data_IF_286585248152
#
_entry.id   IF_286585248152
#
_cell.length_a   1.000
_cell.length_b   1.000
_cell.length_c   1.000
_cell.angle_alpha   90.00
_cell.angle_beta   90.00
_cell.angle_gamma   90.00
#
_symmetry.space_group_name_H-M   'P 1'
#
loop_
_entity.id
_entity.type
_entity.pdbx_description
1 polymer ?
#
# COMPACT_ATOMS: atom_id res chain seq x y z
N UNK A 1 7.33 1.99 11.74
CA UNK A 1 5.64 2.37 12.12
C UNK A 1 5.65 3.63 12.79
N UNK A 2 6.01 3.87 13.80
CA UNK A 2 5.51 5.11 14.79
C UNK A 2 5.58 5.97 14.53
N UNK A 3 7.01 6.44 13.33
CA UNK A 3 7.52 7.46 12.78
C UNK A 3 6.37 8.03 11.93
N UNK A 4 5.61 7.16 11.27
CA UNK A 4 4.73 7.46 9.90
C UNK A 4 3.61 7.72 10.32
N UNK A 5 2.72 6.78 11.69
CA UNK A 5 1.58 7.27 12.32
C UNK A 5 1.62 8.92 13.02
N UNK A 6 2.84 9.32 13.67
CA UNK A 6 3.15 10.40 13.95
C UNK A 6 3.20 11.32 13.39
N UNK A 7 4.10 11.18 12.01
CA UNK A 7 4.01 12.19 11.52
C UNK A 7 2.64 12.43 10.79
N UNK A 8 1.74 11.56 10.41
CA UNK A 8 0.51 11.40 9.71
C UNK A 8 -0.49 12.26 11.11
N UNK A 9 -0.68 12.21 12.31
CA UNK A 9 -1.33 12.51 13.66
C UNK A 9 -0.56 14.33 13.66
N UNK A 10 0.55 14.54 13.25
CA UNK A 10 1.03 16.11 13.10
C UNK A 10 0.41 16.58 12.03
N UNK A 11 0.70 16.02 10.81
CA UNK A 11 -0.37 16.95 9.78
C UNK A 11 -1.88 16.74 10.25
N UNK A 12 -2.60 16.09 10.98
CA UNK A 12 -3.87 16.34 11.31
C UNK A 12 -3.75 17.36 11.76
N UNK A 13 -3.33 17.43 12.88
CA UNK A 13 -3.06 18.57 13.80
C UNK A 13 -3.26 19.87 13.01
N UNK A 14 -1.79 20.30 12.40
CA UNK A 14 -1.36 21.05 11.67
C UNK A 14 -2.85 21.30 10.80
N UNK A 15 -3.49 20.18 10.09
CA UNK A 15 -4.51 20.70 9.19
C UNK A 15 -6.16 21.07 10.33
N UNK A 16 -5.91 20.73 11.38
CA UNK A 16 -6.74 21.17 12.20
C UNK A 16 -6.88 22.73 12.65
N UNK A 17 -5.36 23.51 12.81
CA UNK A 17 -5.05 24.47 12.95
C UNK A 17 -5.37 25.51 11.96
N UNK A 18 -5.14 25.25 10.79
CA UNK A 18 -5.21 25.95 9.31
C UNK A 18 -6.80 25.68 8.84
N UNK A 19 -7.83 25.56 9.71
CA UNK A 19 -8.96 25.00 9.01
C UNK A 19 -9.67 24.23 8.38
N UNK A 20 -8.34 23.60 7.46
CA UNK A 20 -9.13 22.75 6.84
C UNK A 20 -9.04 21.22 6.66
N UNK A 21 -9.06 20.57 7.89
CA UNK A 21 -9.69 19.29 8.41
C UNK A 21 -11.01 18.52 7.54
N UNK A 22 -12.08 19.75 8.00
CA UNK A 22 -13.26 19.35 7.95
C UNK A 22 -13.90 20.17 7.29
N UNK A 23 -14.07 20.13 5.96
CA UNK A 23 -14.45 21.34 4.96
C UNK A 23 -15.39 21.10 3.68
N UNK A 24 -16.00 21.34 3.34
CA UNK A 24 -16.91 21.03 2.36
C UNK A 24 -16.96 21.74 0.95
N UNK A 25 -17.25 21.48 -0.28
CA UNK A 25 -16.89 22.17 -1.52
C UNK A 25 -18.38 22.29 -1.99
N UNK A 26 -19.18 22.91 -2.10
CA UNK A 26 -19.99 23.47 -3.39
C UNK A 26 -19.96 23.37 -4.76
N UNK A 27 -19.97 22.38 -5.47
CA UNK A 27 -19.44 22.04 -6.86
C UNK A 27 -20.73 23.38 -7.87
N UNK A 28 -20.38 23.60 -9.12
CA UNK A 28 -21.44 24.46 -9.66
C UNK A 28 -22.39 23.82 -10.37
N UNK A 29 -22.47 22.48 -10.11
CA UNK A 29 -23.70 21.71 -10.44
C UNK A 29 -24.83 21.74 -8.83
N UNK A 30 -24.30 22.42 -7.89
CA UNK A 30 -24.96 22.31 -6.52
C UNK A 30 -24.81 21.62 -5.22
N UNK A 31 -23.66 20.01 -6.26
CA UNK A 31 -23.80 19.04 -5.43
C UNK A 31 -22.19 19.63 -3.79
N UNK A 32 -22.39 19.47 -2.86
CA UNK A 32 -21.79 19.78 -1.79
C UNK A 32 -20.92 18.37 -1.30
N UNK A 33 -19.65 18.51 -1.68
CA UNK A 33 -18.74 17.39 -1.69
C UNK A 33 -17.87 17.46 -0.29
N UNK A 34 -17.60 16.60 0.48
CA UNK A 34 -17.01 16.47 1.57
C UNK A 34 -15.57 16.37 1.06
N UNK A 35 -14.45 17.74 1.15
CA UNK A 35 -13.38 17.22 0.88
C UNK A 35 -12.34 17.82 1.85
N UNK A 36 -11.89 17.95 3.09
CA UNK A 36 -11.92 18.34 4.29
C UNK A 36 -10.44 17.11 4.11
N UNK A 37 -9.36 17.59 4.93
CA UNK A 37 -7.98 16.44 5.06
C UNK A 37 -8.51 15.55 6.07
N UNK A 38 -8.81 15.45 7.41
CA UNK A 38 -9.75 13.80 7.86
C UNK A 38 -10.00 13.24 6.92
N UNK A 39 -11.30 13.36 5.68
CA UNK A 39 -11.99 12.92 5.06
C UNK A 39 -11.38 12.01 4.09
N UNK A 40 -10.17 12.79 3.59
CA UNK A 40 -8.87 11.87 2.24
C UNK A 40 -8.96 10.74 3.13
N UNK A 41 -9.84 9.54 2.76
CA UNK A 41 -9.49 8.17 2.82
C UNK A 41 -8.12 7.78 2.64
N UNK A 42 -7.46 7.69 1.65
CA UNK A 42 -5.97 7.89 1.23
C UNK A 42 -5.10 7.75 2.39
N UNK A 43 -5.39 9.55 2.58
CA UNK A 43 -4.32 10.13 3.92
C UNK A 43 -4.32 9.18 5.10
N UNK A 44 -5.99 9.26 5.71
CA UNK A 44 -6.14 8.73 6.98
C UNK A 44 -6.20 7.17 7.51
N UNK A 45 -6.88 6.31 6.33
CA UNK A 45 -6.24 4.65 6.40
C UNK A 45 -5.06 4.19 6.10
N UNK A 46 -4.58 5.29 4.78
CA UNK A 46 -3.26 4.51 4.41
C UNK A 46 -1.59 4.85 5.69
N UNK A 47 -1.52 6.05 6.00
CA UNK A 47 -0.52 6.39 6.84
C UNK A 47 -1.29 6.16 8.00
N UNK A 48 -2.21 5.98 8.63
CA UNK A 48 -2.66 5.98 10.52
C UNK A 48 -2.90 4.39 10.25
N UNK A 49 -2.96 3.63 9.57
CA UNK A 49 -3.17 2.14 9.52
C UNK A 49 -2.47 1.24 8.50
N UNK A 50 -2.34 1.09 7.46
CA UNK A 50 -1.81 0.63 6.57
C UNK A 50 -0.55 0.11 6.52
N UNK A 51 0.16 1.31 6.22
CA UNK A 51 1.36 1.81 6.22
C UNK A 51 2.31 1.42 7.59
N UNK A 52 1.92 2.14 8.92
CA UNK A 52 2.19 1.52 10.04
C UNK A 52 2.43 -0.37 10.53
N UNK A 53 1.03 -0.65 9.76
CA UNK A 53 1.00 -2.10 10.10
C UNK A 53 2.31 -2.76 9.13
N UNK A 54 1.86 -2.41 7.67
CA UNK A 54 2.92 -2.74 6.88
C UNK A 54 4.30 -2.85 7.67
N UNK A 55 4.91 -1.73 7.82
CA UNK A 55 6.33 -1.27 8.14
C UNK A 55 6.45 -2.99 9.57
N UNK A 56 5.05 -2.88 10.78
CA UNK A 56 5.04 -3.98 11.42
C UNK A 56 5.32 -5.06 10.61
N UNK A 57 4.66 -5.91 10.20
CA UNK A 57 5.15 -7.35 9.32
C UNK A 57 6.65 -7.38 8.83
N UNK A 58 7.12 -6.04 8.09
CA UNK A 58 8.00 -6.02 7.33
C UNK A 58 9.35 -6.21 8.41
N UNK A 59 9.38 -5.37 9.39
CA UNK A 59 9.81 -5.77 11.08
C UNK A 59 10.02 -6.90 11.74
N UNK A 60 9.04 -7.25 11.77
CA UNK A 60 8.64 -8.95 12.43
C UNK A 60 9.27 -9.70 11.36
N UNK A 61 9.37 -9.62 9.74
CA UNK A 61 9.75 -10.98 9.13
C UNK A 61 11.66 -10.82 9.28
N UNK A 62 12.07 -9.48 9.34
CA UNK A 62 13.45 -9.27 9.24
C UNK A 62 13.65 -10.00 10.76
N UNK A 63 13.37 -9.15 11.74
CA UNK A 63 13.57 -9.71 12.99
C UNK A 63 14.13 -11.01 13.10
N UNK A 64 12.30 -11.82 12.66
CA UNK A 64 12.26 -13.30 12.35
C UNK A 64 13.75 -14.01 11.71
N UNK A 65 13.62 -13.16 10.64
CA UNK A 65 14.64 -13.93 9.20
C UNK A 65 15.98 -14.21 10.22
N UNK A 66 16.64 -12.90 10.82
CA UNK A 66 17.82 -12.65 11.23
C UNK A 66 18.58 -13.16 12.51
N UNK A 67 17.05 -13.51 13.35
CA UNK A 67 17.63 -14.13 15.03
C UNK A 67 17.19 -15.65 14.26
N UNK A 68 16.38 -16.45 13.84
CA UNK A 68 15.81 -17.09 13.83
C UNK A 68 15.84 -18.51 12.54
N UNK A 69 15.32 -17.76 11.73
CA UNK A 69 14.79 -18.56 10.01
C UNK A 69 15.94 -19.00 9.82
N UNK A 70 17.34 -17.85 9.51
CA UNK A 70 18.57 -18.26 8.93
C UNK A 70 19.59 -18.63 9.79
N UNK A 71 19.46 -18.57 11.32
CA UNK A 71 20.28 -19.21 12.27
C UNK A 71 19.64 -20.64 12.28
N UNK A 72 18.70 -21.13 12.20
CA UNK A 72 18.56 -22.77 11.55
C UNK A 72 18.96 -23.47 10.90
N UNK A 73 18.86 -22.65 9.36
CA UNK A 73 19.25 -23.06 8.53
C UNK A 73 20.97 -23.02 7.79
N UNK A 74 21.86 -22.23 9.30
CA UNK A 74 23.09 -22.51 9.09
C UNK A 74 23.44 -23.45 9.62
N UNK A 75 24.91 -24.00 8.94
CA UNK A 75 25.51 -25.38 9.52
C UNK A 75 26.14 -24.44 11.00
N UNK A 76 25.73 -25.36 12.25
CA UNK A 76 26.42 -25.24 13.63
C UNK A 76 27.84 -24.22 13.83
N UNK A 77 28.54 -24.13 12.56
CA UNK A 77 29.57 -23.42 12.98
C UNK A 77 30.39 -22.04 12.49
N UNK A 78 29.16 -21.71 11.65
CA UNK A 78 29.46 -20.72 10.78
C UNK A 78 28.37 -19.43 10.47
N UNK A 79 28.42 -19.43 11.94
CA UNK A 79 27.24 -18.26 12.60
C UNK A 79 27.56 -16.70 12.23
N UNK A 80 28.96 -16.54 12.48
CA UNK A 80 29.88 -15.13 11.96
C UNK A 80 29.21 -14.94 10.44
N UNK A 81 30.20 -15.96 9.63
CA UNK A 81 29.76 -15.69 7.96
C UNK A 81 28.50 -15.80 7.61
N UNK A 82 27.76 -16.19 8.52
CA UNK A 82 26.18 -15.98 8.16
C UNK A 82 25.74 -14.19 8.05
N UNK A 83 26.40 -14.23 9.46
CA UNK A 83 25.59 -12.86 9.57
C UNK A 83 26.45 -11.51 8.95
N UNK A 84 27.26 -11.45 7.98
CA UNK A 84 28.56 -10.89 7.26
C UNK A 84 27.33 -10.97 6.35
N UNK A 85 27.09 -12.24 5.65
CA UNK A 85 26.81 -12.61 4.03
C UNK A 85 25.51 -12.07 4.53
N UNK A 86 24.73 -11.73 5.50
CA UNK A 86 23.47 -10.71 5.20
C UNK A 86 23.32 -9.19 5.15
N UNK A 87 24.61 -9.12 5.77
CA UNK A 87 25.07 -7.44 5.49
C UNK A 87 25.94 -7.34 4.33
N UNK A 88 26.62 -7.99 3.38
CA UNK A 88 26.87 -7.94 2.38
C UNK A 88 25.90 -8.14 1.28
N UNK A 89 24.71 -8.96 1.50
CA UNK A 89 23.32 -8.65 0.45
C UNK A 89 22.50 -7.20 0.49
N UNK A 90 22.72 -7.10 1.85
CA UNK A 90 22.15 -5.54 1.97
C UNK A 90 22.67 -4.73 0.90
N UNK A 91 23.95 -4.56 1.72
CA UNK A 91 25.14 -3.71 0.87
C UNK A 91 24.92 -3.74 -0.97
N UNK A 92 25.02 -4.85 -0.65
CA UNK A 92 25.01 -5.03 -2.82
C UNK A 92 23.57 -4.66 -3.24
N UNK A 93 22.74 -4.24 -2.26
CA UNK A 93 21.40 -3.38 -2.28
C UNK A 93 21.37 -2.05 -2.37
N UNK A 94 22.37 -1.56 -1.85
CA UNK A 94 22.48 -0.11 -1.43
C UNK A 94 22.29 1.10 -2.78
N UNK A 95 22.76 0.61 -4.02
CA UNK A 95 22.30 1.24 -5.57
C UNK A 95 21.07 1.62 -5.36
N UNK A 96 20.05 -0.07 -5.25
CA UNK A 96 18.67 0.26 -5.31
C UNK A 96 18.23 1.08 -4.73
N UNK A 97 18.02 0.99 -3.11
CA UNK A 97 17.65 2.04 -2.23
C UNK A 97 17.94 3.68 -2.89
N UNK A 98 19.18 4.10 -2.40
CA UNK A 98 19.34 5.10 -3.42
C UNK A 98 18.75 5.99 -4.65
N UNK A 99 18.38 4.90 -5.31
CA UNK A 99 17.72 5.13 -6.71
C UNK A 99 16.33 5.37 -6.33
N UNK A 100 15.75 4.73 -5.15
CA UNK A 100 14.02 4.55 -4.94
C UNK A 100 13.87 5.65 -3.93
N UNK A 101 14.97 6.05 -3.37
CA UNK A 101 15.17 7.26 -2.45
C UNK A 101 14.94 8.63 -3.35
N UNK A 102 15.82 8.60 -4.43
CA UNK A 102 16.28 9.73 -5.22
C UNK A 102 14.56 10.03 -6.16
N UNK A 103 14.49 8.45 -6.80
CA UNK A 103 12.79 8.05 -7.42
C UNK A 103 11.72 9.16 -6.37
N UNK A 104 11.36 8.90 -5.32
CA UNK A 104 10.58 8.99 -4.03
C UNK A 104 10.29 10.60 -3.67
N UNK A 105 11.83 10.80 -3.77
CA UNK A 105 11.51 12.29 -3.11
C UNK A 105 11.62 13.33 -4.79
N UNK A 106 12.41 13.23 -5.82
CA UNK A 106 11.96 13.79 -7.01
C UNK A 106 10.70 13.60 -7.59
N UNK A 107 10.20 12.55 -8.09
CA UNK A 107 9.04 12.41 -8.73
C UNK A 107 7.97 12.71 -7.68
N UNK A 108 7.81 11.40 -6.81
CA UNK A 108 6.43 11.68 -6.04
C UNK A 108 6.44 12.87 -4.95
N UNK A 109 7.67 13.19 -4.68
CA UNK A 109 7.53 14.37 -3.46
C UNK A 109 7.60 15.62 -4.75
N UNK A 110 8.84 16.27 -5.18
CA UNK A 110 8.83 17.47 -5.72
C UNK A 110 7.92 17.89 -6.98
N UNK A 111 7.77 16.77 -8.00
CA UNK A 111 7.60 17.31 -9.32
C UNK A 111 5.82 17.05 -9.06
N UNK A 112 5.64 15.83 -8.10
CA UNK A 112 4.21 15.99 -7.70
C UNK A 112 3.75 16.93 -6.96
N UNK A 113 4.24 17.69 -6.56
CA UNK A 113 3.71 18.75 -5.62
C UNK A 113 3.88 20.17 -6.40
N UNK A 114 4.58 19.89 -7.16
CA UNK A 114 4.81 21.17 -8.29
C UNK A 114 3.86 21.25 -9.19
N UNK A 115 3.26 20.08 -9.86
CA UNK A 115 2.46 19.73 -10.71
C UNK A 115 1.34 19.76 -10.28
N UNK A 116 0.80 19.03 -9.55
CA UNK A 116 -0.41 18.46 -8.76
C UNK A 116 -1.47 20.03 -7.72
N UNK A 117 0.06 20.84 -7.14
CA UNK A 117 -0.61 21.26 -5.77
C UNK A 117 -0.01 23.15 -6.36
N UNK A 118 1.17 23.24 -6.18
CA UNK A 118 2.12 24.21 -6.65
C UNK A 118 1.39 25.17 -7.64
N UNK A 119 1.32 24.85 -9.02
CA UNK A 119 0.75 25.38 -10.14
C UNK A 119 -0.68 25.46 -10.46
N UNK A 120 -1.40 24.88 -9.67
CA UNK A 120 -2.54 25.01 -9.91
C UNK A 120 -3.58 25.98 -8.72
N UNK A 121 -2.59 26.06 -7.58
CA UNK A 121 -2.39 27.12 -6.77
C UNK A 121 -2.26 28.48 -6.90
N UNK A 122 -1.29 28.73 -8.18
CA UNK A 122 -0.70 29.99 -8.58
C UNK A 122 -1.38 30.76 -9.63
N UNK A 123 -1.98 29.48 -10.98
CA UNK A 123 -2.62 29.60 -11.70
C UNK A 123 -4.01 29.89 -11.54
N UNK A 124 -4.79 29.70 -10.23
CA UNK A 124 -5.94 29.83 -10.08
C UNK A 124 -6.80 28.48 -10.54
N UNK A 125 -6.03 27.47 -10.39
CA UNK A 125 -6.81 25.99 -10.74
C UNK A 125 -6.36 25.51 -12.19
N UNK A 126 -6.95 24.20 -12.22
CA UNK A 126 -6.65 23.14 -13.01
C UNK A 126 -7.73 22.26 -13.35
N UNK A 127 -7.02 21.22 -14.54
CA UNK A 127 -8.36 19.81 -14.83
C UNK A 127 -8.00 18.77 -13.31
N UNK A 128 -8.24 19.11 -12.59
CA UNK A 128 -8.07 18.30 -11.49
C UNK A 128 -9.47 18.34 -10.57
N UNK A 129 -9.45 17.07 -9.65
CA UNK A 129 -10.64 17.23 -8.74
C UNK A 129 -10.27 18.46 -7.25
N UNK A 130 -11.44 18.70 -7.14
CA UNK A 130 -11.61 19.82 -5.94
C UNK A 130 -10.92 19.00 -4.75
N UNK A 131 -9.97 19.51 -3.81
CA UNK A 131 -9.64 18.91 -2.54
C UNK A 131 -9.16 19.71 -1.32
N UNK A 132 -8.84 19.18 -0.19
CA UNK A 132 -8.12 20.07 1.02
C UNK A 132 -6.70 20.99 0.33
N UNK A 133 -6.21 20.40 -0.69
CA UNK A 133 -4.87 20.87 -0.90
C UNK A 133 -5.02 22.10 -2.15
N UNK A 134 -5.86 22.35 -2.29
CA UNK A 134 -7.11 23.55 -3.33
C UNK A 134 -7.73 24.59 -2.91
N UNK A 135 -8.46 24.03 -1.99
CA UNK A 135 -9.66 24.43 -0.82
C UNK A 135 -9.52 26.36 -0.94
N UNK A 136 -8.34 26.71 -0.86
CA UNK A 136 -8.29 28.26 -0.61
C UNK A 136 -8.46 28.75 -1.97
N UNK A 137 -8.33 28.16 -3.11
CA UNK A 137 -9.04 28.58 -4.83
C UNK A 137 -10.76 29.06 -4.70
N UNK A 138 -11.11 28.58 -3.66
CA UNK A 138 -12.77 28.70 -3.76
C UNK A 138 -13.09 29.12 -2.50
N UNK A 139 -12.24 29.23 -1.17
CA UNK A 139 -12.90 29.28 -0.03
C UNK A 139 -11.57 30.20 0.57
N UNK A 140 -11.12 31.13 -0.01
CA UNK A 140 -10.21 31.91 0.49
C UNK A 140 -10.06 32.41 1.96
N UNK A 141 -10.95 32.45 2.89
CA UNK A 141 -11.54 32.70 3.98
C UNK A 141 -11.60 31.82 5.44
N UNK A 142 -11.09 30.22 4.35
CA UNK A 142 -10.65 29.55 5.07
C UNK A 142 -8.83 29.38 5.51
N UNK A 143 -8.31 29.47 4.58
CA UNK A 143 -6.83 29.14 4.04
C UNK A 143 -6.29 30.15 3.04
N UNK A 144 -4.95 30.97 3.17
CA UNK A 144 -4.80 31.59 2.29
C UNK A 144 -3.96 30.46 1.19
N UNK A 145 -3.56 30.71 0.30
CA UNK A 145 -2.73 29.81 -1.31
C UNK A 145 -1.69 30.10 -0.50
N UNK A 146 -0.82 30.89 0.13
CA UNK A 146 0.70 30.76 1.11
C UNK A 146 0.56 29.59 1.58
N UNK A 147 -0.15 29.70 2.71
CA UNK A 147 -0.23 28.74 3.55
C UNK A 147 -0.86 26.98 3.20
N UNK A 148 -1.73 27.28 2.29
CA UNK A 148 -2.18 25.96 1.36
C UNK A 148 -0.76 25.22 0.98
N UNK A 149 -0.03 26.35 0.33
CA UNK A 149 1.27 25.75 -0.78
C UNK A 149 2.32 25.11 0.52
N UNK A 150 2.65 25.99 1.77
CA UNK A 150 3.43 25.50 2.56
C UNK A 150 2.82 24.08 2.99
N UNK A 151 1.69 24.00 3.47
CA UNK A 151 1.15 22.85 4.20
C UNK A 151 0.85 21.23 3.09
N UNK A 152 0.59 22.10 1.74
CA UNK A 152 0.94 20.75 0.68
C UNK A 152 2.42 20.36 0.51
N UNK A 153 3.26 20.99 0.42
CA UNK A 153 4.49 20.74 0.26
C UNK A 153 4.90 20.12 1.75
N UNK A 154 4.61 20.29 2.90
CA UNK A 154 4.91 19.70 4.57
C UNK A 154 4.29 18.34 3.72
N UNK A 155 3.34 18.05 3.44
CA UNK A 155 2.57 16.73 3.32
C UNK A 155 2.88 16.02 2.13
N UNK A 156 3.44 16.74 1.00
CA UNK A 156 3.99 15.40 0.26
C UNK A 156 5.32 15.31 0.32
N UNK A 157 5.78 15.84 1.24
CA UNK A 157 7.57 16.04 1.50
C UNK A 157 7.54 14.44 2.33
N UNK A 158 6.26 14.68 3.50
CA UNK A 158 5.78 13.74 4.20
C UNK A 158 5.80 11.66 3.65
N UNK A 159 4.69 12.49 2.77
CA UNK A 159 4.13 10.88 1.71
C UNK A 159 5.53 10.93 1.01
N UNK A 160 6.11 11.54 0.40
CA UNK A 160 7.59 10.58 -0.28
C UNK A 160 8.27 10.23 0.50
N UNK A 161 8.74 10.24 1.83
CA UNK A 161 9.97 9.89 2.50
C UNK A 161 9.08 8.13 2.76
N UNK A 162 7.53 8.41 3.26
CA UNK A 162 7.23 7.26 3.37
C UNK A 162 6.71 6.26 2.80
N UNK A 163 6.58 6.74 1.44
CA UNK A 163 6.57 5.85 -0.13
C UNK A 163 8.21 5.46 -0.19
N UNK A 164 9.37 6.25 -0.11
CA UNK A 164 10.73 5.65 0.25
C UNK A 164 10.82 4.05 1.19
N UNK A 165 10.16 4.53 2.37
CA UNK A 165 10.54 3.47 3.39
C UNK A 165 9.93 2.27 2.91
N UNK A 166 8.47 2.58 2.27
CA UNK A 166 7.48 1.50 1.73
C UNK A 166 8.12 0.09 0.83
N UNK A 167 9.11 1.09 -0.11
CA UNK A 167 9.79 0.35 -1.21
C UNK A 167 10.63 -0.19 -0.52
N UNK A 168 11.60 0.55 0.47
CA UNK A 168 12.63 -0.02 0.89
C UNK A 168 12.25 -1.24 1.76
N UNK A 169 10.99 -1.66 2.19
CA UNK A 169 10.78 -2.50 2.97
C UNK A 169 10.19 -3.74 1.96
N UNK A 170 9.77 -3.40 0.61
CA UNK A 170 9.70 -4.37 -0.19
C UNK A 170 11.26 -4.72 -0.79
N UNK A 171 11.80 -3.75 -0.85
CA UNK A 171 13.28 -4.68 -1.56
C UNK A 171 14.11 -5.15 -0.11
N UNK A 172 13.63 -5.09 1.38
CA UNK A 172 14.19 -5.63 2.04
C UNK A 172 13.37 -7.17 2.15
N UNK A 173 12.07 -7.18 1.37
CA UNK A 173 11.08 -8.54 1.50
C UNK A 173 11.74 -9.55 0.49
N UNK A 174 12.14 -8.29 -0.97
CA UNK A 174 12.96 -9.61 -1.80
C UNK A 174 14.36 -10.23 -1.43
N UNK A 175 14.49 -9.46 -0.52
CA UNK A 175 15.98 -10.32 -0.33
C UNK A 175 15.80 -11.03 0.90
N UNK A 176 14.94 -11.26 1.89
CA UNK A 176 15.17 -11.65 2.37
C UNK A 176 14.53 -13.53 1.91
N UNK A 177 13.44 -13.36 0.76
CA UNK A 177 12.92 -14.83 -0.18
C UNK A 177 14.39 -15.06 -0.63
N UNK A 178 15.03 -13.78 -1.45
CA UNK A 178 16.18 -14.52 -2.57
C UNK A 178 17.40 -14.91 -1.53
N UNK A 179 17.60 -14.45 -0.33
CA UNK A 179 18.74 -15.45 0.63
C UNK A 179 18.36 -16.45 1.25
N UNK A 180 16.68 -17.05 1.45
CA UNK A 180 16.36 -17.82 1.72
C UNK A 180 16.11 -18.67 0.54
N UNK A 181 15.93 -18.52 -0.70
CA UNK A 181 16.23 -19.10 -1.97
C UNK A 181 17.45 -20.13 -1.96
N UNK A 182 18.76 -18.80 -2.01
CA UNK A 182 20.00 -19.44 -2.04
C UNK A 182 20.73 -20.13 -1.13
N UNK A 183 20.21 -20.11 0.10
CA UNK A 183 20.46 -21.06 1.07
C UNK A 183 19.75 -22.69 0.57
N UNK A 184 18.42 -22.18 0.18
CA UNK A 184 17.72 -23.70 0.28
C UNK A 184 18.19 -24.34 -1.06
N UNK A 185 18.83 -23.64 -2.14
CA UNK A 185 19.37 -24.24 -3.07
C UNK A 185 20.57 -24.67 -2.86
N UNK A 186 21.56 -24.45 -1.78
CA UNK A 186 22.84 -24.65 -1.18
C UNK A 186 22.26 -26.02 -0.31
N UNK A 187 21.69 -26.18 0.50
CA UNK A 187 20.97 -27.03 1.05
C UNK A 187 20.78 -28.51 0.18
N UNK A 188 19.63 -28.41 -0.51
CA UNK A 188 19.36 -29.22 -1.40
C UNK A 188 20.77 -30.31 -2.67
N UNK A 189 21.77 -29.59 -2.05
CA UNK A 189 23.05 -30.91 -2.85
C UNK A 189 24.02 -31.21 -1.66
N UNK A 190 23.09 -31.04 -0.60
CA UNK A 190 23.66 -31.90 0.30
C UNK A 190 22.85 -33.45 0.74
N UNK A 191 22.98 -34.25 1.39
CA UNK A 191 22.69 -35.48 1.48
C UNK A 191 21.40 -35.62 2.76
N UNK A 192 21.13 -35.10 3.77
CA UNK A 192 20.49 -34.79 4.54
C UNK A 192 18.80 -34.68 5.05
N UNK A 193 18.31 -35.34 5.37
CA UNK A 193 16.93 -35.92 4.98
C UNK A 193 16.45 -34.70 6.54
N UNK A 194 16.96 -34.11 7.12
CA UNK A 194 16.27 -33.02 8.38
C UNK A 194 16.32 -31.36 8.25
N UNK A 195 17.02 -31.16 7.19
CA UNK A 195 17.08 -29.93 6.64
C UNK A 195 16.03 -29.15 5.98
N UNK A 196 15.20 -30.51 5.53
CA UNK A 196 14.29 -30.03 4.37
C UNK A 196 12.87 -29.72 4.66
N UNK A 197 12.57 -30.20 6.06
CA UNK A 197 11.74 -29.93 7.14
C UNK A 197 11.70 -28.20 7.37
N UNK A 198 13.00 -27.73 7.94
CA UNK A 198 13.15 -26.47 8.61
C UNK A 198 13.05 -25.47 7.10
N UNK A 199 13.84 -25.94 6.81
CA UNK A 199 13.58 -24.98 4.94
C UNK A 199 11.78 -24.69 4.75
N UNK A 200 11.48 -25.65 4.77
CA UNK A 200 9.90 -25.49 4.48
C UNK A 200 8.82 -24.60 5.30
N UNK A 201 9.27 -24.88 6.93
CA UNK A 201 8.53 -23.81 8.01
C UNK A 201 8.87 -22.33 7.78
N UNK A 202 10.62 -22.16 7.84
CA UNK A 202 10.85 -20.81 7.52
C UNK A 202 10.62 -20.45 5.94
N UNK A 203 10.26 -20.90 5.13
CA UNK A 203 9.66 -20.53 3.82
C UNK A 203 8.37 -20.60 4.04
N UNK A 204 7.54 -20.78 4.51
CA UNK A 204 6.44 -20.59 4.90
C UNK A 204 5.90 -19.42 5.63
N UNK A 205 6.81 -19.40 6.84
CA UNK A 205 6.96 -18.17 7.57
C UNK A 205 6.87 -17.05 7.06
N UNK A 206 8.34 -17.07 5.75
CA UNK A 206 8.57 -15.73 4.72
C UNK A 206 7.40 -15.59 4.42
N UNK A 207 6.40 -16.81 3.57
CA UNK A 207 5.83 -16.17 2.77
C UNK A 207 4.36 -15.58 3.42
N UNK A 208 4.09 -16.10 4.42
CA UNK A 208 3.24 -15.40 5.11
C UNK A 208 3.71 -13.59 5.57
N UNK A 209 4.37 -13.42 6.43
CA UNK A 209 4.80 -12.32 6.31
C UNK A 209 5.01 -11.76 5.13
N UNK A 210 5.05 -12.07 4.01
CA UNK A 210 5.45 -11.41 2.39
C UNK A 210 4.55 -11.44 2.04
N UNK A 211 2.99 -12.29 1.97
CA UNK A 211 1.29 -12.20 2.20
C UNK A 211 0.81 -11.07 2.34
N UNK A 212 0.87 -10.63 3.86
CA UNK A 212 0.80 -9.69 4.71
C UNK A 212 1.10 -8.25 4.60
N UNK A 213 2.27 -8.63 4.16
CA UNK A 213 2.77 -7.10 3.13
C UNK A 213 1.96 -6.93 1.53
N UNK A 214 2.06 -7.72 1.32
CA UNK A 214 1.11 -7.80 -0.08
C UNK A 214 -0.08 -7.46 0.43
N UNK A 215 -1.06 -8.11 1.28
CA UNK A 215 -2.15 -7.60 1.05
C UNK A 215 -2.45 -6.13 1.39
N UNK A 216 -1.33 -5.35 2.61
CA UNK A 216 -1.59 -4.40 2.83
C UNK A 216 -0.92 -3.36 1.68
N UNK A 217 -0.10 -3.62 0.87
CA UNK A 217 0.21 -2.75 0.05
C UNK A 217 -0.95 -2.30 -1.57
N UNK A 218 -1.61 -3.56 -1.40
CA UNK A 218 -2.52 -3.43 -2.47
C UNK A 218 -3.85 -2.80 -1.73
N UNK A 219 -4.16 -2.98 -0.28
CA UNK A 219 -4.55 -1.87 0.35
C UNK A 219 -4.59 -0.79 0.16
N UNK A 220 -3.51 0.06 0.72
CA UNK A 220 -2.70 1.41 0.23
C UNK A 220 -3.36 1.44 -1.19
N UNK A 221 -2.78 0.74 -2.37
CA UNK A 221 -3.50 1.24 -3.25
C UNK A 221 -4.61 1.53 -3.38
N UNK A 222 -5.43 0.50 -3.47
CA UNK A 222 -7.16 0.50 -3.47
C UNK A 222 -7.93 1.61 -2.86
N UNK A 223 -7.11 2.42 -1.81
CA UNK A 223 -7.53 3.71 -0.97
C UNK A 223 -7.02 5.00 -1.93
N UNK A 224 -5.88 4.89 -2.46
CA UNK A 224 -5.27 5.76 -3.30
C UNK A 224 -6.50 5.85 -4.30
N UNK A 225 -6.56 5.22 -5.00
CA UNK A 225 -7.80 4.75 -6.37
C UNK A 225 -9.44 5.59 -5.83
N UNK A 226 -9.63 4.40 -4.87
CA UNK A 226 -10.91 5.14 -4.38
C UNK A 226 -11.10 6.28 -3.90
N UNK A 227 -10.03 7.14 -3.33
CA UNK A 227 -10.66 8.88 -2.92
C UNK A 227 -10.78 9.28 -4.07
N UNK A 228 -9.19 9.06 -5.27
CA UNK A 228 -9.46 9.77 -6.56
C UNK A 228 -10.45 9.12 -7.51
N UNK A 229 -11.45 8.32 -7.41
CA UNK A 229 -12.44 7.88 -8.13
C UNK A 229 -13.39 8.71 -7.15
N UNK A 230 -13.51 8.76 -5.89
CA UNK A 230 -14.71 9.17 -5.12
C UNK A 230 -14.68 11.07 -5.79
N UNK A 231 -13.36 11.79 -5.60
CA UNK A 231 -13.51 13.39 -5.63
C UNK A 231 -14.01 13.80 -7.05
N UNK A 232 -13.79 12.59 -8.20
CA UNK A 232 -13.93 12.78 -9.29
C UNK A 232 -16.32 12.62 -9.75
N UNK A 233 -16.59 11.72 -8.69
CA UNK A 233 -17.96 11.21 -8.77
C UNK A 233 -19.07 12.06 -8.45
N UNK A 234 -20.08 11.94 -8.41
CA UNK A 234 -21.24 12.48 -7.98
C UNK A 234 -21.53 12.44 -6.59
N UNK A 235 -20.94 11.41 -5.47
CA UNK A 235 -21.19 11.00 -4.43
C UNK A 235 -20.84 12.66 -3.24
N UNK A 236 -21.41 12.92 -2.32
CA UNK A 236 -21.34 13.87 -1.70
C UNK A 236 -20.37 13.65 -0.32
N UNK A 237 -20.47 12.15 -0.04
CA UNK A 237 -18.85 11.72 1.01
C UNK A 237 -18.88 10.48 0.64
N UNK A 238 -17.39 10.20 0.61
CA UNK A 238 -17.00 8.73 -0.01
C UNK A 238 -17.87 7.32 0.60
N UNK A 239 -18.43 7.57 2.29
CA UNK A 239 -18.95 6.48 2.40
C UNK A 239 -20.85 6.55 1.38
N UNK A 240 -20.86 7.53 1.25
CA UNK A 240 -22.16 7.46 0.74
C UNK A 240 -22.17 7.31 -0.57
N UNK A 241 -21.37 7.53 -1.59
CA UNK A 241 -20.85 7.29 -2.76
C UNK A 241 -20.29 5.66 -2.72
N UNK A 242 -20.11 5.12 -2.26
CA UNK A 242 -19.65 3.59 -2.06
C UNK A 242 -21.05 2.74 -1.91
N UNK A 243 -21.68 3.09 -0.77
CA UNK A 243 -23.67 2.58 -0.38
C UNK A 243 -24.00 2.72 -1.29
N UNK A 244 -24.12 3.92 -2.15
CA UNK A 244 -24.92 4.00 -3.45
C UNK A 244 -24.64 2.89 -4.27
N UNK A 245 -23.22 3.15 -4.93
CA UNK A 245 -23.21 2.09 -6.00
C UNK A 245 -23.12 0.53 -5.65
N UNK A 246 -23.03 0.79 -3.99
CA UNK A 246 -23.87 -0.84 -3.72
C UNK A 246 -25.35 -1.37 -3.67
N UNK A 247 -26.16 -0.04 -3.60
CA UNK A 247 -27.26 -0.08 -3.95
C UNK A 247 -28.06 0.13 -5.25
N UNK A 248 -27.03 0.21 -6.33
CA UNK A 248 -27.64 0.82 -8.11
C UNK A 248 -27.58 -1.16 -8.28
N UNK A 249 -27.01 -2.27 -7.78
CA UNK A 249 -27.13 -3.48 -8.24
C UNK A 249 -28.15 -4.21 -7.66
N UNK A 250 -29.03 -3.65 -6.39
CA UNK A 250 -30.54 -4.25 -6.71
C UNK A 250 -31.50 -3.33 -6.97
N UNK A 251 -31.23 -1.77 -7.69
CA UNK A 251 -32.50 -1.36 -7.69
C UNK A 251 -32.07 -1.17 -9.52
N UNK A 252 -31.50 -1.85 -10.54
CA UNK A 252 -31.32 -2.14 -11.72
C UNK A 252 -31.07 -0.62 -12.13
N UNK A 253 -30.23 0.04 -11.34
CA UNK A 253 -29.79 1.44 -12.55
C UNK A 253 -28.82 1.46 -12.87
N UNK A 254 -28.78 1.69 -14.48
CA UNK A 254 -27.19 2.10 -15.03
C UNK A 254 -27.13 3.32 -14.78
N UNK A 255 -26.65 3.91 -13.82
CA UNK A 255 -25.90 5.06 -13.64
C UNK A 255 -24.41 4.74 -13.80
N UNK A 256 -24.09 4.25 -14.64
CA UNK A 256 -22.67 4.69 -14.74
C UNK A 256 -22.22 5.74 -14.10
N UNK A 257 -21.16 6.16 -13.35
CA UNK A 257 -21.06 7.03 -12.87
C UNK A 257 -20.43 8.31 -14.24
N UNK A 258 -21.24 9.15 -14.40
CA UNK A 258 -20.62 10.32 -15.78
C UNK A 258 -19.29 10.78 -14.76
N UNK A 259 -18.55 10.51 -14.45
CA UNK A 259 -17.39 10.92 -14.37
C UNK A 259 -16.92 12.40 -15.20
N UNK A 260 -16.89 13.01 -15.01
CA UNK A 260 -15.86 14.18 -14.98
C UNK A 260 -14.49 13.93 -15.18
N UNK A 261 -14.25 13.88 -16.89
CA UNK A 261 -12.44 13.83 -17.04
C UNK A 261 -11.56 14.65 -16.55
N UNK A 262 -11.08 14.66 -15.17
CA UNK A 262 -10.29 15.03 -14.21
C UNK A 262 -8.86 14.20 -14.54
N UNK A 263 -7.90 14.93 -14.52
CA UNK A 263 -6.57 14.07 -14.57
C UNK A 263 -5.86 13.48 -12.98
N UNK A 264 -5.89 11.99 -13.10
CA UNK A 264 -5.75 11.51 -12.18
C UNK A 264 -4.33 10.73 -11.55
N UNK A 265 -3.22 11.31 -10.80
CA UNK A 265 -1.92 10.97 -11.16
C UNK A 265 -1.83 9.92 -10.23
N UNK A 266 -2.68 9.86 -9.06
CA UNK A 266 -2.87 8.81 -8.10
C UNK A 266 -3.25 7.50 -8.71
N UNK A 267 -3.73 7.15 -9.72
CA UNK A 267 -3.71 6.37 -10.56
C UNK A 267 -3.39 5.91 -10.68
N UNK A 268 -2.14 6.00 -11.39
CA UNK A 268 -0.74 5.81 -12.37
C UNK A 268 0.07 5.61 -10.78
N UNK A 269 0.30 6.24 -9.81
CA UNK A 269 1.43 5.82 -8.44
C UNK A 269 0.63 4.86 -7.84
N UNK A 270 -0.80 4.33 -7.25
CA UNK A 270 -1.06 3.09 -6.95
C UNK A 270 -0.69 2.19 -7.97
N UNK A 271 -1.04 2.21 -9.13
CA UNK A 271 -0.63 1.32 -10.12
C UNK A 271 0.92 0.45 -9.45
N UNK A 272 1.93 1.45 -9.78
CA UNK A 272 3.00 0.97 -9.28
C UNK A 272 3.47 0.35 -8.06
N UNK A 273 2.30 0.76 -7.04
CA UNK A 273 2.53 0.47 -5.67
C UNK A 273 1.93 -1.34 -5.69
N UNK A 274 0.88 -1.30 -6.61
CA UNK A 274 0.17 -3.00 -6.90
C UNK A 274 1.51 -3.68 -7.54
N UNK A 275 1.94 -3.36 -8.11
CA UNK A 275 3.25 -3.86 -9.02
C UNK A 275 3.89 -4.40 -8.91
N UNK A 276 4.59 -3.41 -7.60
CA UNK A 276 5.75 -3.55 -7.13
C UNK A 276 5.58 -4.18 -6.29
N UNK A 277 4.48 -4.69 -5.57
CA UNK A 277 4.38 -5.39 -3.81
C UNK A 277 3.57 -6.25 -4.63
N UNK A 278 2.86 -6.98 -5.95
CA UNK A 278 2.85 -8.24 -6.31
C UNK A 278 3.96 -8.58 -7.01
N UNK A 279 4.89 -7.95 -7.48
CA UNK A 279 6.44 -8.26 -8.16
C UNK A 279 6.90 -9.12 -7.07
N UNK A 280 6.98 -9.09 -5.59
CA UNK A 280 7.53 -9.42 -4.55
C UNK A 280 6.79 -11.02 -4.35
N UNK A 281 5.88 -10.60 -4.08
CA UNK A 281 5.07 -12.17 -3.74
C UNK A 281 5.61 -13.27 -4.84
N UNK A 282 4.77 -12.71 -6.40
CA UNK A 282 5.08 -13.93 -7.13
C UNK A 282 7.15 -13.81 -6.98
N UNK A 283 7.73 -13.35 -6.78
CA UNK A 283 9.17 -13.50 -6.76
C UNK A 283 9.11 -15.06 -6.15
N UNK A 284 8.33 -14.72 -4.57
CA UNK A 284 8.44 -15.52 -3.44
C UNK A 284 7.97 -16.84 -3.89
N UNK A 285 6.62 -16.46 -4.41
CA UNK A 285 5.76 -17.76 -4.62
C UNK A 285 6.49 -18.81 -5.57
N UNK A 286 6.95 -17.84 -6.46
CA UNK A 286 7.64 -18.87 -7.57
C UNK A 286 9.05 -19.10 -6.88
N UNK A 287 9.58 -18.65 -6.50
CA UNK A 287 10.66 -19.28 -5.93
C UNK A 287 10.78 -20.49 -4.73
N UNK A 288 9.97 -20.58 -3.72
CA UNK A 288 9.64 -21.32 -2.61
C UNK A 288 8.69 -22.27 -3.03
N UNK A 289 7.52 -21.92 -3.98
CA UNK A 289 6.97 -22.71 -4.13
C UNK A 289 6.98 -24.38 -4.88
N UNK A 290 7.96 -24.92 -5.18
CA UNK A 290 8.50 -25.51 -6.16
C UNK A 290 8.55 -27.18 -5.09
N UNK A 291 7.31 -27.49 -3.89
CA UNK A 291 7.32 -28.20 -3.11
C UNK A 291 5.97 -28.57 -2.88
N UNK A 292 5.39 -29.86 -3.05
CA UNK A 292 4.39 -30.47 -3.01
C UNK A 292 3.34 -30.33 -1.64
N UNK A 293 4.09 -29.83 -0.32
CA UNK A 293 3.69 -29.02 0.69
C UNK A 293 3.34 -27.77 0.97
N UNK A 294 3.48 -27.11 -0.04
CA UNK A 294 3.58 -25.60 0.00
C UNK A 294 2.70 -25.04 -1.18
N UNK A 295 1.43 -26.11 -1.97
CA UNK A 295 0.68 -25.51 -2.46
C UNK A 295 -0.60 -25.48 -2.27
N UNK A 296 -1.05 -25.64 -1.34
CA UNK A 296 -2.29 -25.57 -0.91
C UNK A 296 -2.30 -24.09 -0.14
N UNK A 297 -1.59 -23.91 0.81
CA UNK A 297 -1.40 -22.31 1.55
C UNK A 297 -1.03 -21.25 0.56
N UNK A 298 -0.51 -21.73 -0.50
CA UNK A 298 0.17 -20.87 -1.76
C UNK A 298 -0.64 -20.14 -2.24
N UNK A 299 -1.41 -21.51 -2.53
CA UNK A 299 -3.06 -21.48 -3.87
C UNK A 299 -4.18 -20.18 -3.03
N UNK A 300 -4.09 -20.73 -1.72
CA UNK A 300 -5.27 -19.88 -0.77
C UNK A 300 -4.53 -18.14 -1.03
N UNK A 301 -3.48 -17.85 -0.61
CA UNK A 301 -2.76 -16.66 -0.66
C UNK A 301 -2.87 -15.64 -2.22
N UNK A 302 -2.46 -16.88 -2.98
CA UNK A 302 -2.69 -16.20 -4.21
C UNK A 302 -3.80 -15.63 -4.38
N UNK A 303 -5.30 -16.56 -4.13
CA UNK A 303 -6.75 -15.82 -4.58
C UNK A 303 -6.71 -14.93 -4.06
N UNK A 304 -6.62 -14.87 -2.88
CA UNK A 304 -6.61 -13.37 -2.01
C UNK A 304 -5.93 -12.46 -2.75
N UNK A 305 -5.19 -12.09 -3.19
CA UNK A 305 -3.71 -11.29 -3.71
C UNK A 305 -4.70 -10.79 -5.09
N UNK A 306 -4.94 -12.33 -5.96
CA UNK A 306 -5.47 -11.88 -7.23
C UNK A 306 -6.94 -11.22 -7.22
N UNK A 307 -7.64 -11.81 -6.11
CA UNK A 307 -9.53 -11.46 -6.10
C UNK A 307 -9.23 -9.73 -5.49
N UNK A 308 -8.26 -9.24 -4.50
CA UNK A 308 -7.64 -8.01 -4.25
C UNK A 308 -7.35 -7.46 -5.69
N UNK A 309 -6.58 -7.42 -6.70
CA UNK A 309 -6.06 -7.18 -7.88
C UNK A 309 -7.09 -6.46 -8.99
N UNK A 310 -8.13 -7.85 -8.93
CA UNK A 310 -8.79 -7.58 -9.84
C UNK A 310 -9.74 -6.51 -9.18
N UNK A 311 -10.47 -6.64 -8.09
CA UNK A 311 -11.28 -5.59 -7.38
C UNK A 311 -10.64 -4.22 -7.42
N UNK A 312 -8.90 -3.98 -7.28
CA UNK A 312 -8.38 -2.76 -7.61
C UNK A 312 -8.57 -2.43 -8.62
N UNK A 313 -8.18 -2.86 -10.02
CA UNK A 313 -8.85 -2.98 -11.28
C UNK A 313 -9.89 -2.21 -12.24
N UNK A 314 -11.02 -3.11 -10.97
CA UNK A 314 -12.40 -2.66 -11.31
C UNK A 314 -13.08 -1.61 -11.09
N UNK A 315 -12.60 -0.67 -9.74
CA UNK A 315 -12.56 0.23 -9.06
C UNK A 315 -13.18 1.12 -9.99
N UNK A 316 -14.84 1.60 -9.81
CA UNK A 316 -15.32 2.41 -10.39
C UNK A 316 -15.36 2.05 -11.85
N UNK A 317 -15.34 0.93 -12.96
CA UNK A 317 -15.11 0.20 -14.01
C UNK A 317 -16.89 0.02 -14.13
N UNK A 318 -17.85 -0.58 -13.13
CA UNK A 318 -18.92 -0.70 -13.52
C UNK A 318 -19.67 -0.33 -11.77
N UNK A 319 -21.02 0.01 -12.83
CA UNK A 319 -22.32 -0.24 -11.13
C UNK A 319 -22.20 -1.25 -10.14
N UNK A 320 -22.08 -1.12 -9.23
CA UNK A 320 -21.95 -2.73 -7.70
C UNK A 320 -20.37 -2.63 -8.04
N UNK A 321 -19.55 -2.53 -8.29
CA UNK A 321 -18.06 -2.68 -7.97
C UNK A 321 -17.70 -2.69 -6.30
N UNK A 322 -18.43 -1.67 -5.52
CA UNK A 322 -18.55 -1.63 -3.90
C UNK A 322 -18.31 -2.60 -3.32
N UNK A 323 -19.36 -3.64 -3.85
CA UNK A 323 -20.10 -4.94 -3.27
C UNK A 323 -18.70 -5.70 -3.33
N UNK A 324 -17.85 -5.87 -4.86
CA UNK A 324 -17.13 -6.84 -4.78
C UNK A 324 -15.64 -6.53 -3.99
N UNK A 325 -15.46 -5.03 -4.40
CA UNK A 325 -14.56 -4.18 -3.31
C UNK A 325 -14.75 -4.60 -2.06
N UNK A 326 -15.78 -4.49 -1.27
CA UNK A 326 -16.32 -4.44 0.32
C UNK A 326 -15.88 -5.99 0.51
N UNK A 327 -16.42 -7.28 -0.51
CA UNK A 327 -16.22 -8.91 0.03
C UNK A 327 -14.65 -9.10 0.27
N UNK A 328 -13.64 -8.42 -1.16
CA UNK A 328 -11.95 -8.54 -1.20
C UNK A 328 -11.72 -8.16 -0.49
N UNK A 329 -11.77 -6.97 0.60
CA UNK A 329 -11.34 -5.82 1.20
C UNK A 329 -11.40 -7.21 2.74
N UNK A 330 -12.90 -7.69 3.29
CA UNK A 330 -13.28 -8.56 4.07
C UNK A 330 -12.25 -9.78 4.23
N UNK A 331 -12.31 -11.02 3.07
CA UNK A 331 -11.55 -11.76 3.10
C UNK A 331 -9.92 -11.34 2.86
N UNK A 332 -9.48 -10.32 2.54
CA UNK A 332 -8.00 -9.61 2.87
C UNK A 332 -7.39 -9.55 4.52
N UNK A 333 -8.39 -8.78 4.69
CA UNK A 333 -8.53 -8.62 6.65
C UNK A 333 -8.23 -9.59 7.36
N UNK A 334 -9.20 -10.94 6.82
CA UNK A 334 -9.17 -11.80 7.59
C UNK A 334 -8.11 -12.87 7.11
N UNK A 335 -7.49 -12.82 6.10
CA UNK A 335 -6.18 -13.28 5.27
C UNK A 335 -5.13 -12.66 6.39
N UNK A 336 -5.26 -11.24 6.74
CA UNK A 336 -3.94 -10.36 7.54
C UNK A 336 -3.42 -11.43 8.92
N UNK A 337 -4.58 -11.43 9.68
CA UNK A 337 -4.78 -12.26 10.89
C UNK A 337 -5.01 -14.11 10.54
N UNK A 338 -5.19 -14.92 10.08
CA UNK A 338 -5.08 -15.78 9.48
C UNK A 338 -4.62 -16.23 7.92
N UNK A 339 -3.12 -16.08 7.53
CA UNK A 339 -3.05 -16.44 6.01
C UNK A 339 -2.81 -17.85 5.83
N UNK A 340 -3.44 -18.84 6.99
CA UNK A 340 -3.37 -19.89 6.00
C UNK A 340 -4.69 -20.33 5.76
N UNK A 341 -5.68 -19.55 6.07
CA UNK A 341 -7.43 -19.41 6.39
C UNK A 341 -7.89 -20.74 6.56
N UNK A 342 -7.51 -20.98 7.99
CA UNK A 342 -7.77 -22.32 8.22
C UNK A 342 -6.79 -23.63 8.77
N UNK A 343 -6.23 -23.90 9.53
CA UNK A 343 -5.35 -25.22 9.74
C UNK A 343 -6.42 -26.01 9.33
N UNK A 344 -6.40 -27.18 8.51
CA UNK A 344 -7.38 -27.93 7.67
C UNK A 344 -6.12 -29.05 9.55
N UNK A 345 -6.56 -29.03 10.23
CA UNK A 345 -6.43 -30.16 11.49
C UNK A 345 -7.04 -31.42 11.09
N UNK A 346 -6.24 -32.41 9.78
CA UNK A 346 -7.01 -33.76 10.22
C UNK A 346 -6.48 -34.28 11.58
N UNK A 347 -7.50 -34.89 12.24
CA UNK A 347 -7.49 -35.60 13.63
C UNK A 347 -7.10 -36.29 12.95
#
# INVERSE_FOLDING_TARGET
PASVFAGMTALGFLSYIIGIHNVTYERADGLVKQVGFLWAANWTLDFMVFLPLFFFFVIELLVFWKSEGRRKLAAQGDQVESDDAWLRNVDASSYTYWSVFLICLLFAGLFQWIGVSLIPLMKGGGNYAMDWGKIALVRPELISVPETVIFTGLAYLYMCLVFYLFFAGLILLYTVVHDLWKIGDGLKKLPHVDHQQELTEAGLTVMRGVFRCTVLGVLVAIWMKVQSSYLASSGENIVAWLVGDMSSMFQGRDDVSTGFRYRMPTHYSSLLIVISTCFVFLYGSIRLGVGGRFHAPLWKMSAVVALLVVSYLLIDAFAGFSTLLAISVLVALYGLFDPGLGRWRAS
#
